data_IF_521531232922
#
_entry.id   IF_521531232922
#
_cell.length_a   1.000
_cell.length_b   1.000
_cell.length_c   1.000
_cell.angle_alpha   90.00
_cell.angle_beta   90.00
_cell.angle_gamma   90.00
#
_symmetry.space_group_name_H-M   'P 1'
#
loop_
_entity.id
_entity.type
_entity.pdbx_description
1 polymer ?
#
# COMPACT_ATOMS: atom_id res chain seq x y z
N UNK A 1 22.05 4.89 1.28
CA UNK A 1 21.66 3.19 1.81
C UNK A 1 22.45 2.70 1.06
N UNK A 2 23.34 1.56 1.76
CA UNK A 2 24.14 0.34 0.76
C UNK A 2 23.57 0.02 -0.35
N UNK A 3 24.04 -0.81 -1.82
CA UNK A 3 23.69 -1.37 -2.63
C UNK A 3 24.74 -2.40 -2.40
N UNK A 4 24.33 -4.10 -2.30
CA UNK A 4 25.13 -5.02 -2.68
C UNK A 4 24.78 -5.15 -4.63
N UNK A 5 26.40 -5.15 -4.96
CA UNK A 5 26.77 -5.28 -6.53
C UNK A 5 27.15 -6.23 -6.60
N UNK A 6 26.73 -7.28 -7.63
CA UNK A 6 27.27 -8.74 -7.92
C UNK A 6 27.36 -8.43 -9.40
N UNK A 7 28.52 -8.93 -9.98
CA UNK A 7 28.42 -8.76 -10.92
C UNK A 7 29.01 -10.61 -11.88
N UNK A 8 28.18 -10.88 -12.77
CA UNK A 8 27.72 -12.48 -12.93
C UNK A 8 29.27 -12.56 -13.45
N UNK A 9 29.10 -13.82 -13.28
CA UNK A 9 30.31 -14.46 -13.89
C UNK A 9 30.14 -14.72 -15.89
N UNK A 10 30.95 -14.49 -16.68
CA UNK A 10 30.59 -15.05 -18.00
C UNK A 10 30.41 -16.13 -18.36
N UNK A 11 31.36 -17.53 -17.61
CA UNK A 11 31.38 -18.65 -17.82
C UNK A 11 29.60 -18.87 -17.47
N UNK A 12 29.33 -20.11 -17.67
CA UNK A 12 27.73 -20.57 -17.47
C UNK A 12 27.69 -21.35 -15.49
N UNK A 13 26.61 -21.20 -15.08
CA UNK A 13 26.69 -21.20 -14.03
C UNK A 13 26.76 -22.71 -13.54
N UNK A 14 27.69 -22.68 -11.93
CA UNK A 14 28.10 -24.17 -11.50
C UNK A 14 28.37 -23.70 -10.41
N UNK A 15 27.75 -24.41 -8.94
CA UNK A 15 28.55 -23.83 -8.13
C UNK A 15 29.50 -23.72 -7.10
N UNK A 16 31.02 -24.30 -7.81
CA UNK A 16 32.24 -23.74 -7.83
C UNK A 16 32.61 -22.10 -8.36
N UNK A 17 31.24 -21.56 -9.40
CA UNK A 17 31.88 -20.30 -9.68
C UNK A 17 32.18 -19.43 -8.43
N UNK A 18 32.89 -18.34 -9.05
CA UNK A 18 33.18 -16.81 -8.17
C UNK A 18 32.29 -15.93 -8.78
N UNK A 19 31.52 -15.24 -8.00
CA UNK A 19 31.44 -13.95 -8.29
C UNK A 19 32.03 -12.47 -7.57
N UNK A 20 31.74 -11.46 -8.23
CA UNK A 20 32.86 -10.67 -7.97
C UNK A 20 31.52 -9.58 -7.10
N UNK A 21 31.66 -9.38 -6.00
CA UNK A 21 30.58 -9.01 -5.04
C UNK A 21 31.24 -7.66 -4.02
N UNK A 22 30.51 -6.78 -4.44
CA UNK A 22 30.96 -5.41 -3.53
C UNK A 22 29.45 -4.52 -2.69
N UNK A 23 30.16 -3.32 -2.16
CA UNK A 23 28.84 -2.48 -1.40
C UNK A 23 29.64 -1.60 -1.94
N UNK A 24 28.65 -0.91 -2.41
CA UNK A 24 28.36 0.30 -3.27
C UNK A 24 27.51 1.73 -2.40
N UNK A 25 28.24 2.73 -2.12
CA UNK A 25 27.46 3.74 -1.43
C UNK A 25 26.92 4.36 -2.41
N UNK A 26 26.36 5.65 -2.26
CA UNK A 26 26.28 6.92 -3.30
C UNK A 26 27.80 7.76 -3.65
N UNK A 27 27.91 7.38 -5.23
CA UNK A 27 28.59 8.41 -5.41
C UNK A 27 30.45 7.78 -5.29
N UNK A 28 30.63 6.46 -4.36
CA UNK A 28 31.70 5.86 -4.53
C UNK A 28 32.39 4.54 -5.56
N UNK A 29 33.43 4.67 -6.09
CA UNK A 29 33.33 3.45 -6.80
C UNK A 29 33.43 2.44 -5.92
N UNK A 30 32.65 0.96 -6.51
CA UNK A 30 32.21 -0.45 -5.72
C UNK A 30 33.45 -1.14 -5.48
N UNK A 31 34.20 -1.22 -4.69
CA UNK A 31 35.23 -2.54 -4.39
C UNK A 31 34.77 -3.84 -4.15
N UNK A 32 34.99 -4.37 -5.72
CA UNK A 32 34.85 -5.94 -5.57
C UNK A 32 35.55 -6.80 -5.19
N UNK A 33 35.17 -7.84 -4.62
CA UNK A 33 35.93 -8.99 -3.94
C UNK A 33 35.17 -10.08 -4.76
N UNK A 34 35.67 -10.67 -5.30
CA UNK A 34 35.47 -12.13 -5.87
C UNK A 34 35.31 -13.36 -4.86
N UNK A 35 34.58 -14.03 -4.71
CA UNK A 35 33.77 -14.82 -3.44
C UNK A 35 32.93 -15.91 -4.53
N UNK A 36 32.93 -17.11 -3.91
CA UNK A 36 31.62 -17.85 -4.25
C UNK A 36 30.44 -17.94 -3.03
N UNK A 37 29.07 -18.42 -3.71
CA UNK A 37 28.19 -17.95 -3.16
C UNK A 37 27.69 -18.98 -1.45
N UNK A 38 28.48 -19.80 -1.53
CA UNK A 38 28.44 -20.71 -0.34
C UNK A 38 29.56 -20.23 0.43
N UNK A 39 30.19 -19.12 0.64
CA UNK A 39 31.00 -18.56 1.08
C UNK A 39 30.13 -17.23 1.83
N UNK A 40 29.69 -17.27 3.12
CA UNK A 40 28.72 -16.82 3.28
C UNK A 40 28.70 -14.69 3.51
N UNK A 41 28.57 -14.33 2.76
CA UNK A 41 28.22 -12.96 3.23
C UNK A 41 26.46 -13.21 3.37
N UNK A 42 25.93 -13.55 4.24
CA UNK A 42 24.44 -13.23 4.61
C UNK A 42 24.43 -11.64 4.57
N UNK A 43 23.50 -11.37 3.65
CA UNK A 43 23.07 -9.82 3.12
C UNK A 43 22.77 -9.46 4.93
N UNK A 44 23.61 -8.60 5.03
CA UNK A 44 23.39 -7.99 6.77
C UNK A 44 22.19 -7.15 6.79
N UNK A 45 21.14 -7.29 7.28
CA UNK A 45 19.95 -6.43 7.60
C UNK A 45 20.07 -5.24 6.88
N UNK A 46 21.79 -4.54 6.75
CA UNK A 46 21.82 -3.22 6.33
C UNK A 46 21.83 -3.01 4.83
N UNK A 47 21.57 -4.20 4.11
CA UNK A 47 21.57 -4.31 2.56
C UNK A 47 20.46 -3.50 2.13
N UNK A 48 19.98 -2.57 1.18
CA UNK A 48 18.50 -2.41 1.15
C UNK A 48 18.71 -2.82 -0.44
N UNK A 49 19.31 -3.15 -1.14
CA UNK A 49 18.73 -3.55 -2.58
C UNK A 49 20.23 -4.06 -2.93
N UNK A 50 19.87 -5.43 -3.37
CA UNK A 50 20.90 -6.58 -4.35
C UNK A 50 20.75 -6.11 -5.97
N UNK A 51 21.72 -5.54 -6.53
CA UNK A 51 21.53 -5.14 -7.63
C UNK A 51 22.63 -6.10 -8.72
N UNK A 52 22.11 -6.87 -9.87
CA UNK A 52 23.41 -7.71 -10.63
C UNK A 52 23.77 -7.31 -11.72
N UNK A 53 25.02 -7.28 -12.24
CA UNK A 53 25.73 -6.75 -13.29
C UNK A 53 25.99 -8.03 -14.57
N UNK A 54 25.18 -7.50 -15.58
CA UNK A 54 25.89 -8.17 -17.00
C UNK A 54 26.76 -7.74 -17.23
N UNK A 55 27.94 -9.12 -17.63
CA UNK A 55 28.98 -8.47 -18.21
C UNK A 55 29.11 -7.87 -19.98
N UNK A 56 29.47 -6.84 -19.95
CA UNK A 56 29.20 -6.72 -21.55
C UNK A 56 29.42 -7.50 -22.50
N UNK A 57 30.59 -8.18 -22.63
CA UNK A 57 30.70 -9.33 -23.23
C UNK A 57 29.20 -10.30 -23.53
N UNK A 58 28.76 -10.72 -22.70
CA UNK A 58 27.25 -11.18 -22.60
C UNK A 58 25.73 -10.89 -23.41
N UNK A 59 26.20 -9.56 -23.75
CA UNK A 59 25.33 -8.81 -24.18
C UNK A 59 25.67 -8.41 -25.59
N UNK A 60 24.91 -8.62 -26.36
CA UNK A 60 24.49 -7.85 -27.84
C UNK A 60 23.13 -7.01 -27.59
N UNK A 61 23.74 -5.67 -28.49
CA UNK A 61 22.83 -4.27 -28.91
C UNK A 61 22.05 -4.50 -30.00
N UNK A 62 20.89 -4.11 -30.16
CA UNK A 62 20.35 -4.13 -31.73
C UNK A 62 19.29 -3.32 -31.24
N UNK A 63 19.05 -2.40 -32.61
CA UNK A 63 18.32 -1.20 -32.77
C UNK A 63 16.99 -2.06 -33.41
N UNK A 64 15.76 -1.43 -33.27
CA UNK A 64 14.67 -2.13 -33.50
C UNK A 64 13.63 -0.87 -33.46
N UNK A 65 12.78 -0.56 -34.50
CA UNK A 65 11.83 0.08 -35.21
C UNK A 65 10.62 -0.64 -34.53
N UNK A 66 9.94 0.33 -33.51
CA UNK A 66 8.83 -0.30 -32.61
C UNK A 66 7.72 0.61 -33.16
N UNK A 67 6.41 0.48 -33.65
CA UNK A 67 5.53 0.79 -34.32
C UNK A 67 4.35 1.03 -33.30
N UNK A 68 3.64 1.95 -33.49
CA UNK A 68 3.13 3.01 -32.47
C UNK A 68 2.03 2.05 -31.86
N UNK A 69 1.23 1.38 -32.77
CA UNK A 69 -0.06 0.27 -31.98
C UNK A 69 0.50 -0.67 -31.06
N UNK A 70 2.00 -0.92 -30.85
CA UNK A 70 2.68 -2.04 -30.13
C UNK A 70 2.76 -1.70 -28.78
N UNK A 71 3.07 -0.14 -29.17
CA UNK A 71 3.56 0.52 -27.67
C UNK A 71 3.04 0.44 -26.12
N UNK A 72 1.73 0.15 -26.29
CA UNK A 72 0.82 -0.08 -25.14
C UNK A 72 0.60 -1.74 -25.04
N UNK A 73 0.92 -2.35 -25.91
CA UNK A 73 0.96 -3.74 -25.65
C UNK A 73 1.92 -4.93 -25.72
N UNK A 74 2.27 -4.82 -23.68
CA UNK A 74 3.54 -5.27 -23.43
C UNK A 74 4.18 -6.71 -23.64
N UNK A 75 3.50 -7.57 -23.85
CA UNK A 75 3.37 -9.39 -23.97
C UNK A 75 3.91 -9.43 -25.80
N UNK A 76 2.88 -8.17 -26.63
CA UNK A 76 3.29 -8.48 -28.03
C UNK A 76 4.23 -7.88 -28.74
N UNK A 77 5.02 -6.97 -27.64
CA UNK A 77 6.19 -6.38 -28.27
C UNK A 77 7.06 -7.11 -28.07
N UNK A 78 7.25 -8.06 -27.12
CA UNK A 78 8.50 -9.09 -27.09
C UNK A 78 8.89 -10.11 -28.26
N UNK A 79 7.11 -10.51 -27.89
CA UNK A 79 7.12 -11.30 -29.94
C UNK A 79 7.45 -10.80 -30.83
N UNK A 80 7.20 -9.50 -31.05
CA UNK A 80 7.38 -8.53 -31.98
C UNK A 80 9.16 -8.31 -32.38
N UNK A 81 9.94 -8.13 -31.20
CA UNK A 81 11.30 -8.06 -31.01
C UNK A 81 12.00 -9.12 -31.59
N UNK A 82 11.33 -10.26 -30.80
CA UNK A 82 12.21 -11.40 -31.63
C UNK A 82 11.82 -12.14 -33.04
N UNK A 83 10.55 -11.88 -33.65
CA UNK A 83 10.43 -11.70 -34.50
C UNK A 83 11.07 -11.04 -35.71
N UNK A 84 11.63 -9.51 -35.34
CA UNK A 84 12.53 -8.56 -35.89
C UNK A 84 13.51 -8.26 -35.87
N UNK A 85 14.22 -9.28 -35.03
CA UNK A 85 15.76 -9.91 -34.69
C UNK A 85 16.13 -11.01 -35.34
N UNK A 86 15.08 -11.64 -35.61
CA UNK A 86 15.38 -13.09 -35.86
C UNK A 86 16.86 -13.65 -36.70
N UNK A 87 16.72 -12.58 -37.94
CA UNK A 87 17.67 -12.50 -38.85
C UNK A 87 18.98 -12.03 -38.34
N UNK A 88 18.80 -11.00 -37.32
CA UNK A 88 20.20 -10.43 -37.15
C UNK A 88 20.75 -11.50 -35.49
N UNK A 89 20.14 -12.27 -35.33
CA UNK A 89 20.79 -12.72 -33.98
C UNK A 89 21.21 -14.09 -34.69
N UNK A 90 22.71 -15.00 -34.09
CA UNK A 90 23.24 -16.12 -33.99
C UNK A 90 22.43 -17.43 -33.43
N UNK A 91 21.81 -17.08 -32.43
CA UNK A 91 21.36 -18.38 -31.11
C UNK A 91 19.58 -17.69 -32.13
N UNK A 92 19.13 -18.98 -31.66
CA UNK A 92 17.59 -19.36 -31.83
C UNK A 92 17.05 -18.04 -30.95
N UNK A 93 15.75 -17.48 -31.01
CA UNK A 93 15.49 -16.81 -30.16
C UNK A 93 14.22 -17.03 -29.24
N UNK A 94 14.22 -18.04 -28.92
CA UNK A 94 13.66 -19.03 -28.16
C UNK A 94 14.78 -18.61 -27.24
N UNK A 95 16.04 -19.32 -27.30
CA UNK A 95 16.75 -19.22 -26.20
C UNK A 95 17.41 -17.76 -25.25
N UNK A 96 16.74 -16.90 -26.16
CA UNK A 96 17.51 -15.12 -25.56
C UNK A 96 16.38 -14.40 -24.91
N UNK A 97 16.72 -13.63 -24.28
CA UNK A 97 16.42 -13.35 -23.50
C UNK A 97 16.67 -11.49 -23.97
N UNK A 98 15.18 -10.61 -24.26
CA UNK A 98 15.81 -9.68 -24.79
C UNK A 98 14.90 -8.57 -23.61
N UNK A 99 15.42 -7.00 -24.23
CA UNK A 99 15.14 -6.19 -22.70
C UNK A 99 15.48 -4.83 -23.34
N UNK A 100 14.57 -3.96 -23.31
CA UNK A 100 14.21 -2.71 -24.16
C UNK A 100 14.97 -1.68 -23.18
N UNK A 101 15.36 -0.43 -23.84
CA UNK A 101 15.80 0.53 -23.37
C UNK A 101 14.76 1.30 -22.90
N UNK A 102 14.99 2.05 -21.43
CA UNK A 102 14.19 2.59 -20.43
C UNK A 102 12.91 3.59 -20.95
N UNK A 103 13.86 4.59 -22.08
CA UNK A 103 12.72 5.02 -23.14
C UNK A 103 12.23 4.70 -24.05
N UNK A 104 12.23 3.66 -24.51
CA UNK A 104 11.55 3.04 -25.62
C UNK A 104 10.25 3.50 -26.09
N UNK A 105 9.48 3.72 -25.42
CA UNK A 105 8.11 4.00 -25.72
C UNK A 105 7.85 5.56 -26.36
N UNK A 106 9.11 6.07 -26.45
CA UNK A 106 9.17 7.86 -26.49
C UNK A 106 9.71 7.46 -27.95
N UNK A 107 10.86 7.08 -28.52
CA UNK A 107 11.46 6.65 -29.19
C UNK A 107 10.93 5.65 -30.17
N UNK A 108 11.10 6.51 -31.47
CA UNK A 108 10.50 5.74 -32.98
C UNK A 108 11.26 4.52 -33.07
N UNK A 109 12.77 4.46 -32.99
CA UNK A 109 13.57 3.18 -33.20
C UNK A 109 14.57 3.09 -31.26
N UNK A 110 14.00 2.16 -30.77
CA UNK A 110 14.56 1.58 -29.13
C UNK A 110 15.92 0.48 -29.51
N UNK A 111 16.81 0.83 -28.03
CA UNK A 111 18.04 -0.01 -28.45
C UNK A 111 17.03 -1.57 -27.49
N UNK A 112 17.56 -2.80 -27.92
CA UNK A 112 17.37 -3.59 -27.29
C UNK A 112 18.83 -4.51 -26.78
N UNK A 113 18.92 -4.98 -25.69
CA UNK A 113 19.75 -5.44 -24.83
C UNK A 113 19.41 -6.73 -25.14
N UNK A 114 20.32 -7.21 -25.93
CA UNK A 114 19.93 -9.61 -25.97
C UNK A 114 21.14 -10.17 -25.24
N UNK A 115 20.90 -10.81 -24.50
CA UNK A 115 21.69 -12.17 -23.86
C UNK A 115 21.20 -13.73 -23.73
N UNK A 116 22.05 -14.62 -23.37
CA UNK A 116 21.35 -15.75 -23.52
C UNK A 116 20.74 -15.94 -22.43
N UNK A 117 19.74 -16.55 -22.51
CA UNK A 117 18.76 -16.77 -21.27
C UNK A 117 18.99 -18.03 -20.69
N UNK A 118 19.20 -18.73 -20.72
CA UNK A 118 19.86 -19.93 -19.96
C UNK A 118 20.76 -19.93 -18.99
N UNK A 119 21.82 -19.11 -19.95
CA UNK A 119 22.75 -18.70 -19.17
C UNK A 119 22.10 -18.03 -17.65
N UNK A 120 21.55 -16.72 -18.04
CA UNK A 120 21.33 -15.69 -16.82
C UNK A 120 20.51 -16.41 -16.40
N UNK A 121 19.49 -16.82 -16.87
CA UNK A 121 18.49 -17.64 -15.44
C UNK A 121 19.11 -18.72 -14.61
N UNK A 122 19.92 -19.37 -15.11
CA UNK A 122 21.08 -20.32 -14.11
C UNK A 122 22.00 -19.03 -13.01
N UNK A 123 21.95 -17.81 -13.56
CA UNK A 123 22.82 -17.57 -12.66
C UNK A 123 21.77 -16.96 -11.52
N UNK A 124 20.51 -16.02 -11.84
CA UNK A 124 19.65 -15.73 -10.93
C UNK A 124 19.34 -16.80 -9.99
N UNK A 125 18.94 -17.78 -10.97
CA UNK A 125 18.49 -19.06 -9.57
C UNK A 125 19.56 -19.54 -9.03
N UNK A 126 20.66 -19.35 -9.26
CA UNK A 126 22.16 -19.67 -8.06
C UNK A 126 21.96 -18.74 -6.91
N UNK A 127 21.70 -17.08 -7.36
CA UNK A 127 21.75 -16.29 -6.56
C UNK A 127 20.50 -16.50 -5.55
N UNK A 128 19.58 -16.54 -6.36
CA UNK A 128 18.29 -16.87 -5.31
C UNK A 128 18.27 -17.89 -4.51
N UNK A 129 18.60 -19.05 -4.58
CA UNK A 129 19.06 -20.27 -3.97
C UNK A 129 20.25 -19.96 -2.30
N UNK A 130 21.04 -19.03 -2.78
CA UNK A 130 21.73 -18.58 -2.00
C UNK A 130 21.41 -17.39 -0.87
N UNK A 131 20.34 -16.92 -1.79
CA UNK A 131 19.33 -15.87 -0.50
C UNK A 131 19.62 -14.96 -0.93
N UNK A 132 20.18 -14.28 -2.42
CA UNK A 132 20.22 -13.23 -2.84
C UNK A 132 19.36 -12.82 -3.58
N UNK A 133 17.99 -12.15 -3.26
CA UNK A 133 17.18 -11.66 -4.34
C UNK A 133 17.61 -10.43 -4.81
N UNK A 134 17.74 -10.44 -6.22
CA UNK A 134 18.05 -9.35 -7.29
C UNK A 134 16.71 -8.90 -7.68
N UNK A 135 17.13 -7.67 -6.93
CA UNK A 135 15.93 -6.60 -7.52
C UNK A 135 16.23 -5.36 -8.63
N UNK A 136 17.20 -5.54 -9.07
CA UNK A 136 17.35 -4.81 -10.32
C UNK A 136 18.94 -5.90 -11.14
N UNK A 137 18.59 -5.79 -12.50
CA UNK A 137 19.46 -6.80 -13.56
C UNK A 137 20.54 -5.36 -14.16
N UNK A 138 21.16 -4.88 -14.01
CA UNK A 138 21.98 -4.03 -14.76
C UNK A 138 22.76 -4.42 -16.09
N UNK A 139 23.28 -3.74 -17.39
CA UNK A 139 24.26 -4.19 -18.32
C UNK A 139 25.31 -3.57 -17.76
N UNK A 140 26.84 -3.75 -17.81
CA UNK A 140 28.14 -3.23 -17.22
C UNK A 140 28.32 -2.05 -18.19
N UNK A 141 27.87 -2.24 -19.31
CA UNK A 141 27.95 -1.52 -20.15
C UNK A 141 26.89 -0.78 -20.97
N UNK A 142 26.44 0.36 -21.33
CA UNK A 142 25.42 0.75 -22.39
C UNK A 142 25.47 1.59 -23.58
N UNK A 143 24.41 1.79 -24.48
CA UNK A 143 24.63 2.78 -25.52
C UNK A 143 24.27 3.86 -24.44
N UNK A 144 25.79 5.03 -25.19
CA UNK A 144 25.27 6.11 -24.12
C UNK A 144 25.23 7.58 -25.25
N UNK A 145 24.41 8.80 -24.82
CA UNK A 145 24.39 9.60 -25.74
C UNK A 145 25.40 10.27 -26.13
N UNK A 146 26.22 10.23 -25.43
CA UNK A 146 27.96 10.87 -25.67
C UNK A 146 28.86 9.61 -26.17
N UNK A 147 29.73 9.63 -26.87
CA UNK A 147 30.25 8.64 -27.73
C UNK A 147 31.67 8.69 -26.37
N UNK A 148 31.96 7.17 -26.15
CA UNK A 148 32.69 7.22 -24.59
C UNK A 148 33.55 5.63 -25.46
N UNK A 149 34.93 6.00 -24.78
CA UNK A 149 36.22 4.49 -25.29
C UNK A 149 36.09 4.59 -24.12
N UNK A 150 36.42 2.84 -23.59
CA UNK A 150 36.85 2.63 -22.24
C UNK A 150 38.16 1.46 -22.42
N UNK A 151 39.32 1.86 -21.88
CA UNK A 151 40.40 0.59 -21.49
C UNK A 151 40.18 0.14 -20.42
N UNK A 152 39.05 -1.22 -20.36
CA UNK A 152 39.57 -1.77 -18.97
C UNK A 152 40.33 -3.09 -19.34
N UNK A 153 41.70 -2.82 -18.54
CA UNK A 153 42.70 -4.04 -18.32
C UNK A 153 42.79 -4.49 -16.87
N UNK A 154 41.56 -4.31 -16.26
CA UNK A 154 41.61 -4.78 -14.96
C UNK A 154 40.56 -6.77 -14.87
N UNK A 155 39.86 -6.40 -15.76
CA UNK A 155 39.83 -8.69 -16.05
C UNK A 155 40.84 -9.36 -16.49
N UNK A 156 40.61 -10.26 -16.23
CA UNK A 156 41.58 -11.45 -16.93
C UNK A 156 41.63 -11.11 -18.73
N UNK A 157 40.50 -10.90 -19.04
CA UNK A 157 40.79 -10.72 -20.54
C UNK A 157 40.45 -8.92 -20.83
N UNK A 158 41.69 -8.17 -20.87
CA UNK A 158 41.83 -7.04 -21.32
C UNK A 158 40.87 -6.29 -22.61
N UNK A 159 40.03 -5.42 -22.63
CA UNK A 159 38.85 -4.95 -23.91
C UNK A 159 39.17 -3.19 -23.75
N UNK A 160 39.23 -3.04 -24.57
CA UNK A 160 38.84 -1.74 -25.15
C UNK A 160 37.20 -1.78 -25.97
N UNK A 161 36.32 -0.67 -24.96
CA UNK A 161 35.06 -0.78 -25.16
C UNK A 161 34.78 0.35 -26.17
N UNK A 162 33.62 0.35 -26.59
CA UNK A 162 33.38 1.80 -27.33
C UNK A 162 31.60 1.81 -26.69
N UNK A 163 31.30 3.02 -26.95
CA UNK A 163 30.00 3.02 -26.14
C UNK A 163 29.36 4.51 -26.73
N UNK A 164 28.40 4.20 -27.87
CA UNK A 164 27.77 5.19 -28.68
C UNK A 164 26.19 4.98 -28.79
N UNK A 165 25.10 6.08 -28.82
CA UNK A 165 24.11 5.71 -29.19
C UNK A 165 23.28 5.45 -30.56
N UNK A 166 24.61 5.79 -31.70
CA UNK A 166 23.97 5.69 -32.56
C UNK A 166 24.69 4.17 -33.12
N UNK A 167 25.63 3.01 -32.58
CA UNK A 167 26.51 1.87 -32.85
C UNK A 167 26.14 1.13 -31.95
N UNK A 168 25.44 1.41 -30.87
CA UNK A 168 25.30 0.69 -29.10
C UNK A 168 27.13 0.28 -28.66
N UNK A 169 27.11 -0.79 -27.63
CA UNK A 169 28.31 -1.02 -27.31
C UNK A 169 29.18 -2.32 -27.95
N UNK A 170 29.83 -1.93 -28.40
CA UNK A 170 31.15 -3.29 -29.11
C UNK A 170 32.75 -2.83 -28.53
N UNK A 171 33.34 -4.16 -28.72
CA UNK A 171 34.63 -4.08 -27.91
C UNK A 171 35.64 -4.72 -28.49
N UNK A 172 36.38 -4.71 -28.55
CA UNK A 172 37.78 -5.51 -28.94
C UNK A 172 38.81 -5.86 -28.04
N UNK A 173 39.74 -6.92 -28.12
CA UNK A 173 40.73 -7.36 -27.33
C UNK A 173 41.62 -5.99 -26.79
N UNK A 174 41.84 -5.62 -26.13
CA UNK A 174 42.90 -4.28 -25.39
C UNK A 174 44.20 -5.24 -25.52
N UNK A 175 44.56 -4.79 -26.90
CA UNK A 175 46.32 -5.30 -27.22
C UNK A 175 46.91 -3.59 -27.67
N UNK A 176 48.14 -4.01 -28.05
CA UNK A 176 48.88 -2.10 -28.30
C UNK A 176 48.96 -2.02 -29.75
N UNK A 177 48.78 -2.73 -30.66
CA UNK A 177 48.81 -2.47 -31.80
C UNK A 177 47.12 -2.37 -32.49
N UNK A 178 46.35 -3.70 -31.34
CA UNK A 178 44.89 -3.94 -31.80
C UNK A 178 44.28 -2.02 -31.22
N UNK A 179 44.65 -1.87 -30.04
CA UNK A 179 43.74 -0.58 -29.72
C UNK A 179 44.58 0.57 -30.79
N UNK A 180 45.42 1.13 -31.09
CA UNK A 180 46.46 1.84 -32.23
C UNK A 180 44.92 1.81 -33.12
N UNK A 181 45.23 1.06 -33.97
CA UNK A 181 44.65 0.51 -35.15
C UNK A 181 43.10 1.33 -34.99
N UNK A 182 42.48 0.35 -34.10
CA UNK A 182 41.27 1.05 -33.81
C UNK A 182 41.11 2.52 -33.24
N UNK A 183 41.57 3.05 -32.41
CA UNK A 183 41.51 4.56 -32.26
C UNK A 183 41.76 5.25 -33.40
N UNK A 184 42.71 4.53 -34.39
CA UNK A 184 43.16 5.91 -35.60
C UNK A 184 41.73 5.05 -36.76
N UNK A 185 41.68 4.14 -36.73
CA UNK A 185 40.51 4.06 -37.49
C UNK A 185 39.06 4.94 -37.37
N UNK A 186 38.68 5.34 -35.63
CA UNK A 186 37.81 6.26 -35.80
C UNK A 186 38.00 7.29 -35.67
N UNK A 187 39.42 8.08 -35.78
CA UNK A 187 39.63 9.38 -36.69
C UNK A 187 39.53 9.84 -37.89
N UNK A 188 38.81 8.86 -38.62
CA UNK A 188 38.79 8.49 -40.24
C UNK A 188 37.45 9.28 -40.43
N UNK A 189 36.48 8.93 -39.18
CA UNK A 189 35.22 8.87 -40.16
C UNK A 189 34.01 10.25 -39.02
N UNK A 190 34.27 9.97 -37.98
CA UNK A 190 33.60 10.79 -36.64
C UNK A 190 34.81 11.85 -35.72
N UNK A 191 34.40 12.94 -35.99
CA UNK A 191 35.05 13.96 -35.36
C UNK A 191 34.35 13.80 -33.93
N UNK A 192 33.23 13.42 -33.51
CA UNK A 192 32.20 13.40 -32.02
C UNK A 192 33.38 11.75 -31.90
N UNK A 193 33.63 10.97 -31.61
CA UNK A 193 34.34 10.00 -31.11
C UNK A 193 35.69 10.09 -30.15
N UNK A 194 36.57 11.08 -30.57
CA UNK A 194 37.85 11.05 -29.95
C UNK A 194 37.85 12.08 -28.83
N UNK A 195 36.92 12.17 -28.02
CA UNK A 195 36.98 13.67 -26.98
C UNK A 195 37.26 12.58 -25.61
N UNK A 196 36.69 11.64 -24.76
CA UNK A 196 36.43 11.31 -24.38
C UNK A 196 37.32 9.87 -23.95
N UNK A 197 38.02 9.50 -23.87
CA UNK A 197 38.89 8.33 -23.45
C UNK A 197 39.15 7.98 -21.81
N UNK A 198 38.22 7.06 -21.58
CA UNK A 198 38.67 6.33 -19.48
C UNK A 198 39.38 4.99 -19.59
N UNK A 199 40.24 5.08 -19.12
CA UNK A 199 41.09 4.22 -18.44
C UNK A 199 41.33 3.43 -17.30
N UNK A 200 41.24 2.34 -16.65
CA UNK A 200 41.45 1.67 -15.39
C UNK A 200 43.24 1.68 -15.58
N UNK A 201 43.97 1.59 -13.97
CA UNK A 201 45.30 1.49 -13.96
C UNK A 201 46.05 0.22 -14.68
N UNK A 202 45.18 -0.48 -15.40
CA UNK A 202 46.14 -1.47 -15.65
C UNK A 202 45.90 -1.20 -17.54
N UNK A 203 44.78 -0.65 -17.75
CA UNK A 203 43.98 -0.50 -18.90
C UNK A 203 45.20 1.00 -19.98
N UNK A 204 45.31 1.77 -19.19
CA UNK A 204 46.29 3.12 -19.25
C UNK A 204 47.08 2.56 -19.84
N UNK A 205 47.98 1.54 -19.29
CA UNK A 205 49.11 0.92 -20.05
C UNK A 205 49.08 0.27 -21.44
N UNK A 206 48.20 0.19 -22.18
CA UNK A 206 48.25 0.34 -23.55
C UNK A 206 47.78 1.02 -24.41
N UNK A 207 47.36 2.27 -23.96
CA UNK A 207 47.17 3.30 -24.52
C UNK A 207 48.40 4.34 -24.52
N UNK A 208 49.39 3.83 -23.38
CA UNK A 208 50.35 5.16 -23.53
C UNK A 208 51.22 5.52 -24.78
N UNK A 209 50.85 4.66 -26.16
CA UNK A 209 51.31 5.26 -27.07
C UNK A 209 50.96 6.25 -27.95
N UNK A 210 49.43 6.41 -27.54
CA UNK A 210 48.89 7.44 -28.35
C UNK A 210 49.12 8.74 -27.65
N UNK A 211 49.98 9.81 -28.14
CA UNK A 211 50.31 10.75 -27.13
C UNK A 211 49.81 12.41 -27.70
N UNK A 212 48.28 12.45 -28.47
CA UNK A 212 47.70 12.99 -28.71
C UNK A 212 46.27 13.45 -28.43
N UNK A 213 45.61 11.76 -27.30
CA UNK A 213 44.59 12.30 -26.69
C UNK A 213 44.76 12.43 -24.97
N UNK A 214 43.94 12.86 -24.73
CA UNK A 214 43.49 12.76 -23.36
C UNK A 214 42.89 11.30 -22.95
N UNK A 215 43.41 10.80 -22.12
CA UNK A 215 43.38 9.86 -21.27
C UNK A 215 42.73 10.13 -19.81
N UNK A 216 41.16 9.92 -19.25
CA UNK A 216 40.78 9.92 -18.08
C UNK A 216 40.98 8.63 -17.52
N UNK A 217 41.95 8.78 -15.91
CA UNK A 217 41.78 7.47 -15.19
C UNK A 217 40.55 7.37 -14.19
N UNK A 218 40.23 6.75 -14.79
CA UNK A 218 39.11 5.85 -13.80
C UNK A 218 39.42 5.05 -12.59
N UNK A 219 38.75 5.19 -11.39
CA UNK A 219 38.89 3.63 -10.30
C UNK A 219 38.77 2.47 -10.90
N UNK A 220 39.26 1.68 -10.05
CA UNK A 220 38.42 0.11 -10.95
C UNK A 220 36.82 -0.02 -10.61
N UNK A 221 36.19 -0.72 -11.32
CA UNK A 221 34.76 -0.60 -11.60
C UNK A 221 34.15 0.65 -11.84
N UNK A 222 34.50 1.63 -11.47
CA UNK A 222 33.42 3.21 -11.68
C UNK A 222 32.62 3.26 -13.20
N UNK A 223 32.93 2.69 -13.70
CA UNK A 223 32.37 2.17 -14.87
C UNK A 223 30.97 1.81 -14.56
N UNK A 224 30.70 0.96 -13.72
CA UNK A 224 29.54 -0.37 -13.21
C UNK A 224 28.74 0.78 -12.44
N UNK A 225 29.45 2.09 -11.44
CA UNK A 225 28.61 3.03 -10.89
C UNK A 225 27.87 3.56 -11.77
N UNK A 226 28.38 4.34 -13.19
CA UNK A 226 27.55 4.78 -14.60
C UNK A 226 26.54 3.68 -14.61
N UNK A 227 26.60 2.57 -14.47
CA UNK A 227 25.51 1.95 -15.06
C UNK A 227 24.36 1.03 -14.12
N UNK A 228 24.78 1.54 -12.58
CA UNK A 228 23.66 1.72 -11.41
C UNK A 228 23.59 3.01 -11.68
N UNK A 229 23.85 4.40 -12.02
CA UNK A 229 23.33 5.63 -12.21
C UNK A 229 21.80 5.48 -13.37
N UNK A 230 22.55 4.27 -14.40
CA UNK A 230 21.01 4.38 -15.40
C UNK A 230 20.01 3.98 -14.92
N UNK A 231 19.18 4.25 -15.76
CA UNK A 231 17.66 3.64 -16.40
C UNK A 231 17.38 2.28 -16.48
N UNK A 232 18.56 1.56 -16.52
CA UNK A 232 18.73 0.58 -17.32
C UNK A 232 18.15 -0.78 -16.46
N UNK A 233 17.43 -1.77 -17.12
CA UNK A 233 17.14 -2.94 -15.89
C UNK A 233 16.36 -4.16 -16.74
N UNK A 234 17.22 -4.77 -17.40
CA UNK A 234 17.20 -6.10 -18.30
C UNK A 234 16.27 -7.24 -17.18
N UNK A 235 15.72 -6.88 -16.26
CA UNK A 235 14.86 -7.91 -15.52
C UNK A 235 13.64 -7.29 -16.41
N UNK A 236 13.61 -7.66 -17.46
CA UNK A 236 11.97 -7.82 -17.95
C UNK A 236 11.17 -8.88 -18.48
N UNK A 237 9.88 -8.94 -18.63
CA UNK A 237 9.27 -10.15 -19.44
C UNK A 237 9.50 -11.12 -18.37
N UNK A 238 9.49 -12.53 -18.94
CA UNK A 238 9.23 -13.70 -17.80
C UNK A 238 10.31 -13.85 -16.71
N UNK A 239 11.46 -12.77 -16.75
CA UNK A 239 12.30 -12.43 -15.63
C UNK A 239 12.04 -11.88 -14.46
N UNK A 240 10.60 -11.63 -15.03
CA UNK A 240 10.48 -10.50 -13.67
C UNK A 240 9.74 -11.29 -12.82
N UNK A 241 10.49 -11.34 -11.18
CA UNK A 241 10.12 -11.68 -10.52
C UNK A 241 8.93 -11.00 -9.99
N UNK A 242 7.76 -11.26 -9.03
CA UNK A 242 6.46 -10.90 -8.24
C UNK A 242 6.60 -9.74 -8.53
N UNK A 243 5.78 -8.97 -9.15
CA UNK A 243 5.27 -7.18 -9.85
C UNK A 243 5.16 -6.66 -8.52
N UNK A 244 4.84 -7.02 -7.56
CA UNK A 244 4.48 -6.20 -6.24
C UNK A 244 5.63 -5.69 -5.42
N UNK A 245 6.98 -6.52 -5.35
CA UNK A 245 7.91 -6.06 -4.55
C UNK A 245 8.57 -4.88 -5.67
N UNK A 246 8.56 -4.91 -6.96
CA UNK A 246 9.29 -4.23 -8.09
C UNK A 246 8.42 -3.06 -8.03
N UNK A 247 7.28 -2.90 -8.24
CA UNK A 247 6.44 -1.55 -8.23
C UNK A 247 6.63 -0.96 -6.94
N UNK A 248 7.13 -1.42 -5.58
CA UNK A 248 6.91 -0.88 -4.41
C UNK A 248 8.84 -0.25 -4.56
N UNK A 249 9.56 -0.99 -5.17
CA UNK A 249 10.89 -0.52 -5.17
C UNK A 249 11.05 0.46 -6.32
N UNK A 250 10.78 0.73 -6.87
CA UNK A 250 10.62 1.71 -8.27
C UNK A 250 9.76 3.15 -8.09
N UNK A 251 8.65 2.78 -7.34
CA UNK A 251 7.88 4.03 -6.37
C UNK A 251 8.78 4.76 -5.66
N UNK A 252 9.69 3.56 -4.71
CA UNK A 252 9.83 4.72 -3.57
C UNK A 252 11.46 4.88 -4.17
N UNK A 253 12.48 4.64 -4.92
CA UNK A 253 13.33 5.23 -5.62
C UNK A 253 12.95 6.36 -6.38
N UNK A 254 11.94 6.30 -7.38
CA UNK A 254 11.49 7.70 -7.84
C UNK A 254 11.12 8.43 -6.75
N UNK A 255 10.31 8.15 -5.89
CA UNK A 255 10.01 9.37 -4.57
C UNK A 255 11.22 9.80 -3.64
N UNK A 256 12.71 8.66 -3.63
CA UNK A 256 13.43 8.69 -3.03
C UNK A 256 14.67 10.30 -4.03
N UNK A 257 14.63 9.93 -5.04
CA UNK A 257 15.33 10.91 -5.85
C UNK A 257 14.86 12.00 -5.86
N UNK A 258 13.09 12.21 -6.11
CA UNK A 258 12.64 13.68 -5.98
C UNK A 258 12.58 14.01 -5.24
N UNK A 259 12.79 13.14 -3.71
CA UNK A 259 12.65 13.83 -2.19
C UNK A 259 13.76 14.50 -2.12
N UNK A 260 14.91 14.29 -2.52
CA UNK A 260 16.32 14.56 -2.51
C UNK A 260 17.44 15.29 -2.61
N UNK A 261 16.66 15.52 -4.41
CA UNK A 261 16.79 16.68 -5.85
C UNK A 261 16.69 17.94 -4.38
N UNK A 262 18.24 18.83 -5.01
CA UNK A 262 18.23 20.09 -4.32
C UNK A 262 17.17 20.86 -4.56
N UNK A 263 16.45 20.85 -5.91
CA UNK A 263 15.65 21.49 -7.02
C UNK A 263 14.49 22.06 -6.40
N UNK A 264 14.18 20.83 -5.02
CA UNK A 264 12.86 20.68 -4.34
C UNK A 264 12.74 21.00 -3.01
N UNK A 265 14.55 21.25 -2.20
CA UNK A 265 14.57 21.96 -1.17
C UNK A 265 13.12 22.67 -0.30
N UNK A 266 12.90 23.87 -1.27
CA UNK A 266 11.68 24.92 -0.74
C UNK A 266 10.26 23.96 -0.63
N UNK A 267 9.76 23.22 -1.60
CA UNK A 267 8.70 22.32 -2.07
C UNK A 267 8.94 21.40 -0.68
N UNK A 268 9.61 20.48 -0.21
CA UNK A 268 9.79 19.86 0.53
C UNK A 268 9.38 20.43 2.51
N UNK A 269 10.52 21.62 2.37
CA UNK A 269 9.81 22.32 3.62
C UNK A 269 8.25 23.08 3.65
N UNK A 270 7.75 23.05 2.44
CA UNK A 270 6.52 23.41 2.21
C UNK A 270 4.81 21.99 2.76
N UNK A 271 5.75 21.21 2.37
CA UNK A 271 4.74 20.02 2.40
C UNK A 271 5.24 19.55 3.60
N UNK A 272 6.23 19.68 4.32
CA UNK A 272 6.49 19.06 6.21
C UNK A 272 5.23 20.12 6.98
N UNK A 273 5.85 21.38 6.22
CA UNK A 273 4.91 22.76 7.10
C UNK A 273 3.73 22.40 7.26
N UNK A 274 2.95 22.00 6.14
CA UNK A 274 1.24 21.67 5.73
C UNK A 274 0.99 20.38 6.34
N UNK A 275 2.07 19.23 6.06
CA UNK A 275 1.60 18.23 7.41
C UNK A 275 1.32 18.23 8.53
N UNK A 276 2.62 19.63 9.05
CA UNK A 276 2.29 19.87 10.30
C UNK A 276 1.24 20.29 10.93
N UNK A 277 0.68 21.49 10.06
CA UNK A 277 -0.58 22.35 10.22
C UNK A 277 -1.06 21.43 10.43
N UNK A 278 -1.94 20.47 9.22
CA UNK A 278 -2.66 19.46 9.30
C UNK A 278 -2.73 18.44 10.40
N UNK A 279 -1.93 18.52 10.85
CA UNK A 279 -1.92 16.84 12.49
C UNK A 279 -1.67 17.76 13.86
N UNK A 280 -1.59 19.10 13.52
CA UNK A 280 -1.55 20.50 14.63
C UNK A 280 -4.03 20.71 14.73
N UNK A 281 -4.26 20.84 13.32
CA UNK A 281 -5.47 20.85 13.22
C UNK A 281 -6.38 20.10 13.19
N UNK A 282 -5.96 18.60 13.42
CA UNK A 282 -6.83 17.44 13.44
C UNK A 282 -6.59 17.14 14.79
N UNK A 283 -5.72 17.40 15.53
CA UNK A 283 -5.46 17.34 16.86
C UNK A 283 -6.68 18.08 17.64
N UNK A 284 -6.25 19.43 17.36
CA UNK A 284 -7.36 20.69 17.90
C UNK A 284 -8.47 20.20 17.45
N UNK A 285 -9.12 19.96 16.47
CA UNK A 285 -10.61 19.64 15.75
C UNK A 285 -11.40 18.83 16.75
N UNK A 286 -10.08 18.07 16.80
CA UNK A 286 -10.85 16.41 17.65
C UNK A 286 -10.71 16.91 19.01
N UNK A 287 -10.15 17.84 19.82
CA UNK A 287 -10.25 18.15 21.29
C UNK A 287 -11.27 19.51 21.35
N UNK A 288 -11.84 19.53 20.16
CA UNK A 288 -12.77 20.81 20.30
C UNK A 288 -14.29 20.02 20.28
N UNK A 289 -14.18 19.05 18.84
CA UNK A 289 -15.40 17.81 19.40
C UNK A 289 -15.54 16.97 20.13
N UNK A 290 -14.60 16.78 21.17
CA UNK A 290 -14.30 16.64 22.69
C UNK A 290 -14.96 16.40 23.63
N UNK A 291 -14.30 17.96 23.86
CA UNK A 291 -15.06 19.04 24.58
C UNK A 291 -16.53 19.37 24.25
N UNK A 292 -17.41 19.30 23.21
CA UNK A 292 -18.68 19.72 22.71
C UNK A 292 -19.20 18.27 23.17
N UNK A 293 -19.12 16.68 23.17
CA UNK A 293 -19.54 15.86 23.59
C UNK A 293 -19.92 15.84 24.86
N UNK A 294 -18.58 16.02 25.86
CA UNK A 294 -18.57 15.95 26.95
C UNK A 294 -19.38 17.05 27.58
N UNK A 295 -19.58 18.27 27.09
CA UNK A 295 -20.82 19.42 27.75
C UNK A 295 -22.20 18.99 27.38
N UNK A 296 -22.11 18.00 26.02
CA UNK A 296 -23.67 17.56 25.77
C UNK A 296 -23.82 16.34 26.37
N UNK A 297 -23.14 15.48 26.69
CA UNK A 297 -23.09 14.75 27.90
C UNK A 297 -23.21 14.96 29.67
N UNK A 298 -22.96 16.28 29.55
CA UNK A 298 -22.83 16.25 30.95
C UNK A 298 -24.51 17.50 31.44
N UNK A 299 -24.67 17.93 30.47
CA UNK A 299 -26.34 18.38 30.17
C UNK A 299 -27.71 17.47 30.42
N UNK A 300 -27.23 16.20 29.63
CA UNK A 300 -28.01 15.24 29.61
C UNK A 300 -28.42 14.17 31.06
N UNK A 301 -26.58 14.51 31.94
CA UNK A 301 -26.50 14.11 32.88
C UNK A 301 -27.70 14.79 34.23
N UNK A 302 -27.85 16.18 33.77
CA UNK A 302 -28.64 16.94 34.69
C UNK A 302 -29.68 17.21 34.44
N UNK A 303 -30.27 16.87 33.00
CA UNK A 303 -31.63 16.63 32.65
C UNK A 303 -31.92 15.48 33.18
N UNK A 304 -31.51 14.34 33.15
CA UNK A 304 -31.57 12.69 33.79
C UNK A 304 -31.60 12.91 35.17
N UNK A 305 -30.55 13.31 36.26
CA UNK A 305 -30.87 13.73 37.45
C UNK A 305 -32.36 14.10 37.46
N UNK A 306 -32.34 15.15 37.18
CA UNK A 306 -33.88 16.27 37.52
C UNK A 306 -34.72 15.57 37.07
N UNK A 307 -35.39 14.81 36.41
CA UNK A 307 -36.08 13.79 35.56
C UNK A 307 -36.23 12.88 36.21
N UNK A 308 -35.39 12.22 36.72
CA UNK A 308 -35.17 10.63 37.45
C UNK A 308 -34.43 10.60 38.64
N UNK A 309 -35.11 11.71 39.68
CA UNK A 309 -34.31 11.20 40.95
C UNK A 309 -34.18 10.02 41.83
N UNK A 310 -34.76 9.00 41.20
CA UNK A 310 -34.42 7.65 41.65
C UNK A 310 -33.40 6.92 41.57
N UNK A 311 -32.69 7.25 40.39
CA UNK A 311 -31.72 6.30 39.94
C UNK A 311 -30.41 7.15 40.31
N UNK A 312 -29.55 5.95 41.49
CA UNK A 312 -28.33 6.19 42.04
C UNK A 312 -27.19 6.09 41.09
N UNK A 313 -27.20 5.53 40.12
CA UNK A 313 -26.41 5.27 39.17
C UNK A 313 -26.55 5.36 37.80
N UNK A 314 -25.97 6.43 37.28
CA UNK A 314 -25.97 6.14 35.80
C UNK A 314 -24.32 5.86 35.26
N UNK A 315 -24.75 4.77 34.57
CA UNK A 315 -23.72 4.35 33.40
C UNK A 315 -23.98 4.94 31.96
N UNK A 316 -25.32 4.90 31.33
CA UNK A 316 -25.41 5.62 30.18
C UNK A 316 -26.84 5.94 30.21
N UNK A 317 -26.42 7.49 30.27
CA UNK A 317 -27.73 8.15 30.54
C UNK A 317 -29.25 7.70 29.39
N UNK A 318 -28.52 7.88 28.26
CA UNK A 318 -29.84 7.56 27.16
C UNK A 318 -30.44 6.87 26.63
N UNK A 319 -29.70 5.11 27.14
CA UNK A 319 -30.49 3.92 27.26
C UNK A 319 -31.24 4.10 28.41
N UNK A 320 -30.99 4.32 29.44
CA UNK A 320 -31.45 4.32 31.02
C UNK A 320 -32.71 5.57 30.67
N UNK A 321 -32.91 6.50 29.98
CA UNK A 321 -33.67 7.61 29.98
C UNK A 321 -34.78 6.74 28.76
N UNK A 322 -34.34 5.64 27.52
CA UNK A 322 -35.30 5.43 27.10
C UNK A 322 -35.87 4.06 28.07
N UNK A 323 -35.44 3.44 28.61
CA UNK A 323 -35.76 2.86 29.68
C UNK A 323 -36.36 2.74 30.54
N UNK A 324 -36.60 4.19 30.97
CA UNK A 324 -37.40 4.42 32.10
C UNK A 324 -38.31 5.31 31.54
N UNK A 325 -38.53 5.91 30.60
CA UNK A 325 -39.66 5.96 29.13
C UNK A 325 -40.84 5.33 29.13
N UNK A 326 -40.07 4.22 28.62
CA UNK A 326 -41.09 3.07 28.22
C UNK A 326 -41.42 2.10 29.75
N UNK A 327 -40.93 2.51 30.38
CA UNK A 327 -41.72 1.62 31.75
C UNK A 327 -42.75 2.69 31.83
N UNK A 328 -42.85 3.70 32.18
CA UNK A 328 -43.65 4.84 32.37
C UNK A 328 -44.48 4.55 31.56
N UNK A 329 -44.97 4.55 30.23
CA UNK A 329 -45.33 4.04 29.25
C UNK A 329 -46.24 2.93 29.52
N UNK A 330 -45.32 1.97 29.66
CA UNK A 330 -46.39 0.40 30.17
C UNK A 330 -46.91 0.82 31.35
N UNK A 331 -46.94 1.18 32.18
CA UNK A 331 -47.79 1.42 33.53
C UNK A 331 -48.85 2.34 33.37
N UNK A 332 -48.82 3.26 32.52
CA UNK A 332 -50.06 4.47 31.96
C UNK A 332 -50.84 3.32 31.09
N UNK A 333 -50.23 2.88 30.37
CA UNK A 333 -51.18 1.86 29.54
C UNK A 333 -52.18 0.87 30.37
N UNK A 334 -51.25 0.16 31.53
CA UNK A 334 -51.84 -0.78 32.41
C UNK A 334 -52.80 -0.36 33.35
N UNK A 335 -52.56 0.84 33.31
CA UNK A 335 -53.61 1.64 34.42
C UNK A 335 -54.88 2.14 33.93
N UNK A 336 -54.64 2.43 31.64
CA UNK A 336 -55.97 2.82 31.54
C UNK A 336 -56.66 1.93 31.08
N UNK A 337 -56.03 0.06 30.44
CA UNK A 337 -56.76 -0.52 30.50
C UNK A 337 -57.57 -1.00 31.58
N UNK A 338 -56.74 -1.01 32.55
CA UNK A 338 -57.69 -1.55 33.93
C UNK A 338 -58.93 -0.46 34.19
N UNK A 339 -58.10 0.67 34.90
CA UNK A 339 -59.63 2.20 34.19
C UNK A 339 -60.85 1.91 33.46
N UNK A 340 -60.55 1.50 31.86
CA UNK A 340 -61.45 1.44 30.57
C UNK A 340 -62.38 -0.03 31.28
N UNK A 341 -61.86 -1.48 31.85
CA UNK A 341 -62.23 -2.57 32.17
C UNK A 341 -62.98 -2.32 33.24
N UNK A 342 -62.59 -1.76 34.55
CA UNK A 342 -63.79 -1.30 35.79
C UNK A 342 -65.07 -0.79 35.15
N UNK A 343 -64.87 0.46 34.35
CA UNK A 343 -65.62 1.26 34.04
C UNK A 343 -66.88 0.48 32.99
N UNK A 344 -66.70 -0.10 32.20
CA UNK A 344 -67.42 -0.80 31.08
C UNK A 344 -67.89 -1.63 32.16
N UNK A 345 -67.46 -2.36 32.63
CA UNK A 345 -68.06 -3.30 33.74
C UNK A 345 -68.75 -3.05 34.74
N UNK A 346 -68.59 -1.98 35.15
CA UNK A 346 -69.87 -0.97 36.04
C UNK A 346 -70.74 -0.60 35.44
N UNK A 347 -70.52 0.23 34.48
CA UNK A 347 -71.81 0.39 33.16
C UNK A 347 -73.05 -0.58 32.61
N UNK A 348 -72.07 -1.89 32.52
CA UNK A 348 -72.93 -3.06 31.88
C UNK A 348 -73.85 -3.56 32.84
N UNK A 349 -73.68 -3.39 34.13
CA UNK A 349 -74.21 -3.93 35.49
C UNK A 349 -74.91 -2.86 35.93
N UNK A 350 -75.13 -1.49 35.61
CA UNK A 350 -75.84 -0.61 36.02
C UNK A 350 -76.66 -0.06 35.05
N UNK A 351 -78.09 -0.48 36.18
CA UNK A 351 -79.75 -0.11 35.37
C UNK A 351 -79.68 1.12 34.79
N UNK A 352 -80.50 1.62 33.92
CA UNK A 352 -80.94 3.15 33.19
C UNK A 352 -81.13 3.56 34.43
N UNK A 353 -81.81 2.80 35.32
CA UNK A 353 -83.00 3.72 36.53
C UNK A 353 -81.94 4.28 37.43
N UNK A 354 -80.67 3.79 37.01
CA UNK A 354 -79.69 4.18 38.62
C UNK A 354 -79.31 5.77 38.90
N UNK A 355 -79.59 6.85 38.03
CA UNK A 355 -79.12 7.88 37.75
C UNK A 355 -78.48 7.94 37.54
N UNK A 356 -77.61 9.30 37.20
CA UNK A 356 -76.13 9.81 36.55
C UNK A 356 -75.47 9.88 37.24
N UNK A 357 -74.17 9.48 37.11
CA UNK A 357 -73.09 9.71 38.23
C UNK A 357 -72.63 10.74 37.87
N UNK A 358 -72.46 11.28 39.28
CA UNK A 358 -72.11 13.32 39.29
C UNK A 358 -70.80 13.14 39.72
N UNK A 359 -69.77 12.31 39.94
CA UNK A 359 -68.55 12.40 40.31
C UNK A 359 -67.55 10.71 39.86
N UNK A 360 -66.77 10.30 39.32
CA UNK A 360 -65.84 9.22 39.11
C UNK A 360 -64.51 9.84 39.25
N UNK A 361 -64.09 8.75 40.39
CA UNK A 361 -63.08 8.87 40.91
C UNK A 361 -62.12 7.24 40.56
N UNK A 362 -60.76 7.28 39.88
CA UNK A 362 -59.97 6.32 39.89
C UNK A 362 -58.53 6.48 40.46
N UNK A 363 -58.56 6.01 41.77
CA UNK A 363 -57.47 5.91 42.53
C UNK A 363 -56.55 4.67 43.25
N UNK A 364 -55.49 4.26 42.85
CA UNK A 364 -54.76 2.63 42.96
C UNK A 364 -56.08 1.70 43.07
N UNK A 365 -56.12 1.40 41.45
CA UNK A 365 -57.14 0.42 40.82
C UNK A 365 -58.69 0.36 42.01
N UNK A 366 -58.93 1.13 42.52
CA UNK A 366 -60.20 1.07 42.80
C UNK A 366 -61.12 2.57 41.83
N UNK A 367 -62.15 2.13 41.53
CA UNK A 367 -62.91 3.13 40.92
C UNK A 367 -64.33 3.71 41.71
N UNK A 368 -64.38 4.43 42.31
CA UNK A 368 -65.65 5.52 43.38
C UNK A 368 -66.31 5.95 42.20
N UNK A 369 -67.55 5.80 42.57
CA UNK A 369 -68.33 6.72 41.67
C UNK A 369 -69.73 7.15 42.55
N UNK A 370 -69.52 8.76 42.85
CA UNK A 370 -70.89 8.94 43.80
C UNK A 370 -72.30 9.47 42.61
N UNK A 371 -73.18 9.77 43.52
CA UNK A 371 -74.55 9.90 43.01
C UNK A 371 -75.48 8.53 42.18
N UNK A 372 -74.84 7.35 42.30
CA UNK A 372 -75.57 6.34 41.90
C UNK A 372 -76.53 6.31 43.20
N UNK A 373 -78.15 5.61 42.59
CA UNK A 373 -79.14 5.62 43.75
C UNK A 373 -79.58 4.29 43.25
N UNK A 374 -80.10 3.24 43.76
CA UNK A 374 -80.77 1.78 43.74
C UNK A 374 -81.43 1.09 45.15
N UNK A 375 -82.16 0.25 44.79
CA UNK A 375 -82.79 -0.40 45.86
C UNK A 375 -82.45 -1.67 46.26
N UNK A 376 -82.17 -2.13 47.28
CA UNK A 376 -81.60 -3.01 48.01
C UNK A 376 -81.45 -4.69 47.36
N UNK A 377 -82.05 -4.68 46.94
CA UNK A 377 -82.33 -6.00 46.11
C UNK A 377 -81.30 -6.27 44.46
N UNK A 378 -81.46 -4.69 44.15
CA UNK A 378 -80.80 -4.51 42.62
C UNK A 378 -79.02 -4.26 42.95
N UNK A 379 -78.81 -3.85 44.08
CA UNK A 379 -77.19 -3.90 44.59
C UNK A 379 -77.15 -5.48 44.72
N UNK A 380 -77.82 -6.40 45.98
CA UNK A 380 -77.43 -7.37 46.04
C UNK A 380 -77.14 -8.58 44.29
N UNK A 381 -77.90 -8.19 43.54
CA UNK A 381 -77.63 -8.65 42.58
C UNK A 381 -76.52 -8.23 41.47
N UNK A 382 -75.95 -7.11 41.70
CA UNK A 382 -75.21 -6.31 40.74
C UNK A 382 -73.58 -6.94 41.78
N UNK A 383 -73.78 -6.82 43.18
CA UNK A 383 -72.56 -7.20 43.62
C UNK A 383 -72.35 -9.16 43.62
N UNK A 384 -73.13 -9.74 43.18
CA UNK A 384 -73.13 -11.34 42.65
C UNK A 384 -72.45 -11.24 41.69
N UNK A 385 -72.89 -10.58 40.63
CA UNK A 385 -72.39 -10.29 39.33
C UNK A 385 -70.72 -9.60 38.94
N UNK A 386 -70.80 -8.76 39.63
CA UNK A 386 -69.09 -8.33 39.66
C UNK A 386 -67.99 -9.37 40.62
N UNK A 387 -68.60 -10.01 41.65
CA UNK A 387 -67.79 -10.96 42.27
C UNK A 387 -67.61 -11.68 41.49
N UNK A 388 -68.20 -12.50 40.37
CA UNK A 388 -67.80 -13.34 39.25
C UNK A 388 -67.12 -12.59 38.50
N UNK A 389 -66.34 -11.58 38.24
CA UNK A 389 -65.43 -10.60 37.37
C UNK A 389 -64.01 -10.40 38.13
N UNK A 390 -64.06 -11.05 39.24
CA UNK A 390 -62.78 -10.88 40.36
C UNK A 390 -62.97 -9.17 41.26
N UNK A 391 -63.81 -8.38 40.73
CA UNK A 391 -64.45 -7.21 41.11
C UNK A 391 -65.36 -7.34 42.84
N UNK A 392 -64.51 -6.60 43.88
CA UNK A 392 -65.74 -6.13 44.95
C UNK A 392 -66.25 -5.07 45.02
N UNK A 393 -67.85 -5.03 44.89
CA UNK A 393 -68.64 -3.38 45.42
C UNK A 393 -68.77 -3.41 46.86
N UNK A 394 -68.10 -2.52 47.13
CA UNK A 394 -68.67 -1.57 48.51
C UNK A 394 -69.71 -0.29 48.05
N UNK A 395 -70.34 -0.65 48.98
CA UNK A 395 -71.63 0.69 48.58
C UNK A 395 -71.56 1.14 50.51
N UNK A 396 -70.94 2.60 49.68
CA UNK A 396 -71.67 3.70 50.94
C UNK A 396 -72.45 4.81 51.23
N UNK A 397 -73.13 5.45 51.55
CA UNK A 397 -74.31 6.13 51.90
C UNK A 397 -74.39 7.21 50.31
N UNK A 398 -73.07 7.53 50.33
CA UNK A 398 -73.22 8.41 49.10
C UNK A 398 -72.17 7.99 47.87
N UNK A 399 -71.97 6.86 47.85
CA UNK A 399 -70.51 6.01 47.20
C UNK A 399 -70.63 5.01 46.46
N UNK A 400 -70.28 4.45 45.86
CA UNK A 400 -69.89 3.54 44.85
C UNK A 400 -68.41 3.37 44.96
N UNK A 401 -67.48 2.14 45.34
CA UNK A 401 -66.44 1.60 45.20
C UNK A 401 -66.46 0.32 44.62
N UNK A 402 -65.97 0.40 43.47
CA UNK A 402 -65.40 -1.30 43.00
C UNK A 402 -64.05 -1.21 42.76
N UNK A 403 -62.99 -2.08 43.54
CA UNK A 403 -62.04 -2.87 43.24
C UNK A 403 -61.50 -4.08 43.39
N UNK A 404 -60.69 -4.37 43.35
CA UNK A 404 -59.96 -5.69 43.02
C UNK A 404 -60.71 -6.73 44.42
N UNK A 405 -61.19 -7.78 44.08
CA UNK A 405 -61.32 -8.78 44.86
C UNK A 405 -59.81 -8.84 45.95
N UNK A 406 -59.87 -8.67 47.30
CA UNK A 406 -58.99 -9.10 47.74
C UNK A 406 -59.04 -10.60 48.48
N UNK A 407 -58.31 -11.21 48.23
CA UNK A 407 -58.35 -12.12 47.99
C UNK A 407 -57.70 -12.23 49.91
N UNK A 408 -58.30 -12.47 50.61
CA UNK A 408 -57.39 -13.08 52.25
C UNK A 408 -57.18 -14.60 52.44
N UNK A 409 -55.68 -14.61 52.48
CA UNK A 409 -55.35 -15.45 52.52
C UNK A 409 -55.75 -15.96 53.92
N UNK A 410 -55.79 -17.64 54.25
CA UNK A 410 -56.01 -17.61 55.59
C UNK A 410 -54.84 -18.17 55.86
#
# INVERSE_FOLDING_TARGET
>A
METLLIQLPTATFSSAIRFDIGLAGEGDAPVMISRRLDEQVSPNKTVAEVVAVVPARRLSWHRVEIPLSLRRQGRRIEVYIRNALEDALLEEPSDLHFALAPNWAKEKVAWVAVCNRPWLKGHLDGLANAGYVVSRLIPELYPTPEPCVLALGHSRNPMLWFTHQRDGVWGIPLDKEAAATALLSLNGDREALSEKIFADAPGSRYLDSQQDKTVTLIANNEHIQWSRSSEWDLLQWSLQSSESNRLMTKAWRSANRWWFDLKWKRFRQGSVALLAVNLIGLNVWTAMVQSQLDKQNDELLQLFKVSYPQVKVVIDPHKQMLAEAQRTKAQIKTARASFSASISKLGELTPPEAGLAKEIQYKAEVLTVRGLTQSPEQLALIRTKLAGSNLDLKVSEDAWTVGPLVKVEK
#
